data_IF_675058483165
#
_entry.id   IF_675058483165
#
_cell.length_a   1.000
_cell.length_b   1.000
_cell.length_c   1.000
_cell.angle_alpha   90.00
_cell.angle_beta   90.00
_cell.angle_gamma   90.00
#
_symmetry.space_group_name_H-M   'P 1'
#
loop_
_entity.id
_entity.type
_entity.pdbx_description
1 polymer ?
#
# COMPACT_ATOMS: atom_id res chain seq x y z
N UNK A 1 -21.50 -22.12 -3.02
CA UNK A 1 -19.94 -20.96 -3.05
C UNK A 1 -19.58 -20.94 -1.62
N UNK A 2 -18.58 -21.47 -1.55
CA UNK A 2 -17.86 -21.09 0.14
C UNK A 2 -17.63 -19.24 -0.72
N UNK A 3 -18.39 -18.30 0.47
CA UNK A 3 -17.62 -16.99 -0.02
C UNK A 3 -16.77 -16.81 1.26
N UNK A 4 -15.50 -16.61 0.86
CA UNK A 4 -13.88 -16.07 1.34
C UNK A 4 -14.10 -14.89 2.59
N UNK A 5 -15.03 -13.52 2.19
CA UNK A 5 -14.69 -12.77 2.74
C UNK A 5 -16.03 -12.77 4.27
N UNK A 6 -16.78 -13.40 4.25
CA UNK A 6 -17.96 -13.69 6.00
C UNK A 6 -17.10 -13.94 6.88
N UNK A 7 -16.14 -14.96 6.60
CA UNK A 7 -14.86 -15.77 7.81
C UNK A 7 -13.70 -15.36 7.67
N UNK A 8 -13.08 -14.26 6.77
CA UNK A 8 -12.04 -14.15 6.57
C UNK A 8 -11.73 -12.88 7.52
N UNK A 9 -10.32 -13.50 8.02
CA UNK A 9 -9.33 -12.29 9.36
C UNK A 9 -8.51 -11.34 8.56
N UNK A 10 -8.88 -10.05 8.68
CA UNK A 10 -7.79 -9.17 8.09
C UNK A 10 -7.43 -8.43 8.63
N UNK A 11 -5.97 -8.20 8.07
CA UNK A 11 -5.00 -7.59 9.06
C UNK A 11 -4.95 -5.98 7.96
N UNK A 12 -4.57 -5.06 8.72
CA UNK A 12 -4.27 -3.71 8.04
C UNK A 12 -2.83 -3.57 8.53
N UNK A 13 -2.20 -3.22 7.35
CA UNK A 13 -0.88 -3.40 7.73
C UNK A 13 -0.53 -1.89 7.11
N UNK A 14 0.41 -1.22 8.37
CA UNK A 14 1.28 -0.27 7.59
C UNK A 14 2.85 -0.73 7.48
N UNK A 15 3.64 -0.62 6.34
CA UNK A 15 4.62 -1.41 6.06
C UNK A 15 5.34 0.01 6.54
N UNK A 16 5.74 0.91 7.01
CA UNK A 16 6.92 2.01 7.44
C UNK A 16 6.73 1.52 8.82
N UNK A 17 5.30 1.25 9.95
CA UNK A 17 6.08 0.80 10.95
C UNK A 17 5.83 -0.70 11.27
N UNK A 18 5.68 -1.50 10.73
CA UNK A 18 5.36 -2.85 10.79
C UNK A 18 7.21 -3.63 11.53
N UNK A 19 7.67 -2.97 10.84
CA UNK A 19 9.32 -3.00 11.14
C UNK A 19 10.30 -2.26 11.72
N UNK A 20 11.62 -2.36 12.21
CA UNK A 20 12.59 -1.16 12.28
C UNK A 20 12.59 -0.39 11.34
N UNK A 21 12.77 -1.52 9.99
CA UNK A 21 13.32 -0.81 8.79
C UNK A 21 12.26 -0.45 8.03
N UNK A 22 10.79 -0.83 8.41
CA UNK A 22 10.13 -0.11 7.67
C UNK A 22 10.29 -0.39 5.79
N UNK A 23 9.85 -1.68 5.69
CA UNK A 23 10.37 -1.85 4.19
C UNK A 23 9.60 -2.77 3.41
N UNK A 24 9.21 -3.01 2.19
CA UNK A 24 8.36 -3.87 2.07
C UNK A 24 9.08 -5.47 2.27
N UNK A 25 10.36 -5.06 1.53
CA UNK A 25 11.09 -6.27 2.10
C UNK A 25 11.26 -6.81 3.53
N UNK A 26 10.96 -6.32 4.29
CA UNK A 26 11.41 -6.79 6.03
C UNK A 26 9.91 -7.11 6.21
N UNK A 27 8.67 -6.83 5.44
CA UNK A 27 7.06 -6.78 6.06
C UNK A 27 6.98 -8.38 5.35
N UNK A 28 7.63 -8.61 4.37
CA UNK A 28 7.62 -9.61 3.49
C UNK A 28 7.98 -10.94 4.40
N UNK A 29 8.89 -10.73 5.19
CA UNK A 29 9.51 -11.61 5.90
C UNK A 29 8.52 -12.10 7.13
N UNK A 30 7.36 -11.48 7.57
CA UNK A 30 6.45 -11.26 8.30
C UNK A 30 5.25 -12.16 8.17
N UNK A 31 5.36 -12.31 6.51
CA UNK A 31 4.17 -12.83 6.26
C UNK A 31 3.44 -14.04 7.13
N UNK A 32 4.62 -15.03 6.66
CA UNK A 32 4.89 -16.65 7.91
C UNK A 32 4.01 -16.26 9.26
N UNK A 33 4.51 -15.35 9.93
CA UNK A 33 4.16 -14.64 11.45
C UNK A 33 2.34 -14.91 11.14
N UNK A 34 1.84 -13.88 10.23
CA UNK A 34 0.50 -13.66 9.90
C UNK A 34 -0.58 -14.82 9.60
N UNK A 35 0.49 -15.80 9.04
CA UNK A 35 -0.12 -16.45 8.40
C UNK A 35 -0.62 -17.63 9.56
N UNK A 36 0.25 -18.19 10.36
CA UNK A 36 0.11 -18.80 11.71
C UNK A 36 -0.67 -18.48 12.83
N UNK A 37 -0.70 -16.82 12.83
CA UNK A 37 -1.83 -16.10 13.50
C UNK A 37 -3.48 -15.95 13.15
N UNK A 38 -3.36 -16.37 11.48
CA UNK A 38 -4.28 -16.94 11.05
C UNK A 38 -5.22 -16.07 9.98
N UNK A 39 -4.31 -14.86 9.81
CA UNK A 39 -4.99 -14.13 9.10
C UNK A 39 -5.02 -14.41 7.46
N UNK A 40 -5.88 -14.20 6.95
CA UNK A 40 -6.53 -14.54 5.65
C UNK A 40 -6.03 -13.78 4.54
N UNK A 41 -6.33 -12.24 4.63
CA UNK A 41 -5.63 -11.33 3.42
C UNK A 41 -4.88 -10.22 4.80
N UNK A 42 -4.37 -9.65 3.87
CA UNK A 42 -3.37 -8.08 4.40
C UNK A 42 -4.07 -7.38 3.14
N UNK A 43 -4.63 -6.13 4.15
CA UNK A 43 -4.52 -4.80 3.34
C UNK A 43 -3.45 -4.17 3.97
N UNK A 44 -2.79 -3.92 2.83
CA UNK A 44 -1.61 -2.72 2.66
C UNK A 44 -2.67 -0.81 2.60
N UNK A 45 -1.64 0.02 3.79
CA UNK A 45 -1.86 0.75 3.37
C UNK A 45 -1.31 1.41 2.68
N UNK A 46 -1.65 2.93 1.57
CA UNK A 46 -0.96 3.32 0.69
C UNK A 46 0.41 3.20 0.95
N UNK A 47 0.74 2.32 -0.46
CA UNK A 47 2.79 1.92 -0.85
C UNK A 47 2.54 2.95 -1.86
N UNK A 48 2.21 4.32 -2.25
CA UNK A 48 2.41 5.00 -3.43
C UNK A 48 3.32 6.09 -2.73
N UNK A 49 4.49 6.67 -3.62
CA UNK A 49 5.17 7.88 -3.81
C UNK A 49 4.00 8.95 -3.33
N UNK A 50 4.42 9.95 -2.03
CA UNK A 50 3.63 10.48 -1.72
C UNK A 50 4.33 12.11 -1.89
N UNK A 51 3.46 12.99 -1.91
CA UNK A 51 3.68 14.11 -2.79
C UNK A 51 4.56 15.28 -1.35
N UNK A 52 4.94 15.83 -2.25
CA UNK A 52 6.16 17.11 -1.82
C UNK A 52 5.60 17.92 -1.14
N UNK A 53 4.73 18.65 -2.68
CA UNK A 53 4.05 20.08 -2.40
C UNK A 53 3.41 20.39 -1.17
N UNK A 54 3.65 20.59 -0.22
CA UNK A 54 2.83 21.33 1.35
C UNK A 54 2.82 20.05 2.11
N UNK A 55 3.78 18.99 2.14
CA UNK A 55 4.04 17.97 3.14
C UNK A 55 4.03 18.40 4.80
N UNK A 56 3.44 17.86 5.13
CA UNK A 56 2.95 17.92 6.73
C UNK A 56 4.67 16.74 7.77
N UNK A 57 5.59 17.10 8.06
CA UNK A 57 6.58 16.41 8.43
C UNK A 57 7.63 15.98 7.85
N UNK A 58 8.63 15.37 8.06
CA UNK A 58 9.83 14.69 7.08
C UNK A 58 9.33 13.40 6.06
N UNK A 59 7.71 13.00 6.41
CA UNK A 59 7.62 11.68 5.55
C UNK A 59 6.23 11.78 4.57
N UNK A 60 5.36 12.92 5.76
CA UNK A 60 3.97 12.93 5.23
C UNK A 60 3.54 12.07 5.16
N UNK A 61 2.03 12.12 4.45
CA UNK A 61 0.78 10.92 4.41
C UNK A 61 1.10 10.09 3.38
N UNK A 62 0.92 9.19 4.36
CA UNK A 62 0.55 7.82 2.92
C UNK A 62 -0.81 8.45 2.15
N UNK A 63 -2.19 9.29 2.47
CA UNK A 63 -2.95 9.04 1.73
C UNK A 63 -3.04 10.65 0.79
N UNK A 64 -1.69 11.37 0.71
CA UNK A 64 -1.53 12.01 -0.09
C UNK A 64 -0.38 11.67 -1.37
N UNK A 65 -0.98 10.77 -2.17
CA UNK A 65 -0.48 10.25 -3.45
C UNK A 65 -0.27 10.88 -4.34
N UNK A 66 1.20 11.23 -4.58
CA UNK A 66 1.69 11.61 -5.98
C UNK A 66 1.72 10.66 -7.06
N UNK A 67 1.48 9.44 -7.26
CA UNK A 67 1.65 8.57 -8.13
C UNK A 67 1.52 7.42 -7.89
N UNK A 68 -0.13 6.89 -8.80
CA UNK A 68 -0.99 5.60 -8.30
C UNK A 68 -0.18 4.44 -8.76
N UNK A 69 0.92 4.84 -9.84
CA UNK A 69 1.35 3.75 -10.99
C UNK A 69 2.75 3.36 -10.28
N UNK A 70 3.64 3.45 -8.88
CA UNK A 70 4.61 3.36 -8.67
C UNK A 70 4.77 3.18 -7.23
N UNK A 71 5.64 2.73 -6.67
CA UNK A 71 6.07 1.99 -4.99
C UNK A 71 6.62 3.15 -4.76
N UNK A 72 6.13 3.94 -3.41
CA UNK A 72 7.10 4.62 -2.41
C UNK A 72 7.99 4.12 -2.34
N UNK A 73 9.86 4.95 -2.86
CA UNK A 73 10.79 4.74 -2.59
C UNK A 73 11.61 4.16 -1.55
N UNK A 74 10.72 4.58 -0.54
CA UNK A 74 11.01 4.63 0.70
C UNK A 74 10.61 3.17 1.42
N UNK A 75 9.87 2.65 0.97
CA UNK A 75 9.31 1.27 1.32
C UNK A 75 10.12 0.16 0.42
N UNK A 76 10.26 0.52 -0.35
CA UNK A 76 11.14 -0.49 -1.92
C UNK A 76 10.67 -0.13 -3.03
N UNK A 77 11.17 -1.20 -3.96
CA UNK A 77 10.93 -1.15 -5.50
C UNK A 77 9.54 -2.01 -5.77
N UNK A 78 9.10 -2.15 -7.14
CA UNK A 78 8.01 -2.46 -7.79
C UNK A 78 8.61 -3.76 -7.40
N UNK A 79 10.02 -4.58 -7.89
CA UNK A 79 10.02 -5.76 -7.45
C UNK A 79 9.84 -6.23 -5.95
N UNK A 80 10.09 -5.55 -4.94
CA UNK A 80 9.54 -5.84 -3.76
C UNK A 80 8.25 -6.01 -3.11
N UNK A 81 7.27 -5.34 -4.42
CA UNK A 81 6.45 -5.30 -3.81
C UNK A 81 5.63 -6.59 -4.54
N UNK A 82 6.16 -7.07 -6.08
CA UNK A 82 5.63 -8.06 -6.32
C UNK A 82 6.36 -9.15 -5.66
N UNK A 83 7.44 -9.30 -5.10
CA UNK A 83 7.78 -10.15 -4.39
C UNK A 83 6.85 -10.40 -3.17
N UNK A 84 6.70 -9.29 -2.35
CA UNK A 84 5.41 -9.61 -1.13
C UNK A 84 4.29 -9.76 -1.63
N UNK A 85 3.43 -9.90 -2.81
CA UNK A 85 1.99 -10.34 -3.01
C UNK A 85 2.49 -11.61 -3.62
N UNK A 86 3.65 -12.14 -3.99
CA UNK A 86 4.24 -14.01 -4.58
C UNK A 86 4.23 -14.37 -2.91
N UNK A 87 4.57 -13.91 -2.40
CA UNK A 87 4.70 -14.80 -0.84
C UNK A 87 3.38 -14.69 -0.46
N UNK A 88 2.93 -13.56 0.27
CA UNK A 88 1.43 -13.72 0.76
C UNK A 88 0.40 -14.62 -0.38
N UNK A 89 0.69 -15.13 -1.66
CA UNK A 89 -0.10 -15.74 -2.34
C UNK A 89 0.29 -16.95 -2.12
N UNK A 90 1.58 -17.60 -1.95
CA UNK A 90 2.17 -18.76 -1.41
C UNK A 90 1.70 -19.01 -0.16
N UNK A 91 1.28 -18.17 0.64
CA UNK A 91 0.90 -18.98 2.29
C UNK A 91 -0.60 -19.20 1.86
N UNK A 92 -1.10 -18.44 0.54
CA UNK A 92 -2.66 -18.87 0.67
C UNK A 92 -3.16 -17.51 1.49
N UNK A 93 -3.00 -16.20 1.35
CA UNK A 93 -3.08 -14.89 1.96
C UNK A 93 -3.28 -13.91 0.65
N UNK A 94 -4.45 -13.22 0.64
CA UNK A 94 -4.70 -12.23 -0.29
C UNK A 94 -4.04 -11.23 -0.01
N UNK A 95 -3.75 -10.17 -0.71
CA UNK A 95 -3.43 -8.37 -0.50
C UNK A 95 -4.21 -8.06 -1.07
N UNK A 96 -5.00 -6.79 -0.47
CA UNK A 96 -5.45 -5.61 -0.91
C UNK A 96 -4.74 -4.30 -1.14
N UNK A 97 -5.34 -3.56 -1.74
CA UNK A 97 -4.53 -2.55 -1.60
C UNK A 97 -5.63 -0.97 -1.89
N UNK A 98 -5.11 -0.40 -0.84
CA UNK A 98 -5.74 0.80 -0.10
C UNK A 98 -5.80 1.98 -1.67
N UNK A 99 -7.26 2.22 -1.52
CA UNK A 99 -7.65 2.96 -2.93
C UNK A 99 -8.32 4.36 -2.68
N UNK A 100 -7.52 5.14 -2.94
CA UNK A 100 -7.68 7.05 -2.58
C UNK A 100 -7.97 7.54 -3.72
N UNK A 101 -9.61 7.35 -3.87
CA UNK A 101 -10.21 8.13 -5.29
C UNK A 101 -10.87 9.45 -4.82
N UNK A 102 -10.51 9.45 -3.73
CA UNK A 102 -11.60 11.16 -2.76
C UNK A 102 -10.37 12.41 -3.50
N UNK A 103 -9.00 11.56 -3.46
CA UNK A 103 -8.46 13.12 -3.17
C UNK A 103 -6.70 12.57 -4.02
N UNK A 104 -5.93 13.43 -4.34
CA UNK A 104 -4.36 13.53 -4.71
C UNK A 104 -3.26 14.38 -3.95
N UNK A 105 -2.04 14.22 -3.87
CA UNK A 105 -1.41 15.32 -3.54
C UNK A 105 -1.09 16.46 -4.39
N UNK A 106 -1.03 17.46 -3.89
CA UNK A 106 -0.86 18.83 -4.75
C UNK A 106 -0.03 18.74 -6.19
N UNK A 107 1.41 18.24 -5.91
CA UNK A 107 1.80 17.32 -6.81
C UNK A 107 1.95 16.38 -7.56
N UNK A 108 0.76 15.43 -7.51
CA UNK A 108 0.01 14.33 -8.18
C UNK A 108 0.47 14.21 -9.83
N UNK A 109 1.14 13.75 -10.29
CA UNK A 109 1.38 13.03 -11.44
C UNK A 109 0.11 13.21 -12.23
N UNK A 110 -0.99 13.13 -12.42
CA UNK A 110 -1.98 13.09 -12.87
C UNK A 110 -2.94 14.34 -13.29
N UNK A 111 -2.64 15.03 -12.30
CA UNK A 111 -2.52 16.43 -12.46
C UNK A 111 -2.35 17.21 -13.59
N UNK A 112 -0.69 17.19 -14.13
CA UNK A 112 -0.25 17.29 -15.23
C UNK A 112 -0.75 16.75 -16.43
N UNK A 113 -1.04 14.88 -16.22
CA UNK A 113 -1.29 14.27 -17.40
C UNK A 113 -2.64 14.02 -18.00
N UNK A 114 -4.03 14.43 -16.84
CA UNK A 114 -5.02 14.03 -16.77
C UNK A 114 -5.87 15.53 -17.32
N UNK A 115 -6.93 14.81 -18.00
CA UNK A 115 -7.61 16.30 -18.27
C UNK A 115 -8.13 16.75 -16.97
N UNK A 116 -8.32 18.95 -16.75
CA UNK A 116 -8.71 19.14 -15.56
C UNK A 116 -10.36 18.91 -15.15
N UNK A 117 -11.06 18.06 -15.85
CA UNK A 117 -12.25 17.54 -15.75
C UNK A 117 -12.11 15.98 -14.77
N UNK A 118 -11.04 15.49 -14.42
CA UNK A 118 -10.91 14.63 -13.28
C UNK A 118 -11.31 15.50 -12.07
N UNK A 119 -10.85 16.93 -12.05
CA UNK A 119 -10.79 17.32 -10.51
C UNK A 119 -11.42 18.38 -10.15
N UNK A 120 -12.55 18.70 -9.52
CA UNK A 120 -13.29 19.30 -8.98
C UNK A 120 -12.34 20.86 -8.25
N UNK A 121 -12.48 21.93 -8.86
CA UNK A 121 -11.73 22.98 -8.50
C UNK A 121 -12.85 23.58 -7.18
#
# INVERSE_FOLDING_TARGET
MNCFWPQAVLYEMNVRQLTPEGTLRAATSKLPFLKDLGVDAVWLMPVYPIGEAGRKGSLGSYYSIRDYCAVNPELGTMADFDAFVAEAHRLGMRVLLDWVANHTARDARWIAEKPASWYER
#
